data_IF_268597167780
#
_entry.id   IF_268597167780
#
_cell.length_a   1.000
_cell.length_b   1.000
_cell.length_c   1.000
_cell.angle_alpha   90.00
_cell.angle_beta   90.00
_cell.angle_gamma   90.00
#
_symmetry.space_group_name_H-M   'P 1'
#
loop_
_entity.id
_entity.type
_entity.pdbx_description
1 polymer ?
#
# COMPACT_ATOMS: atom_id res chain seq x y z
N UNK A 1 6.93 3.01 -23.99
CA UNK A 1 5.71 2.50 -23.70
C UNK A 1 5.53 1.57 -22.37
N UNK A 2 6.08 2.50 -21.25
CA UNK A 2 5.85 1.97 -20.23
C UNK A 2 4.79 1.25 -19.59
N UNK A 3 4.95 0.14 -19.72
CA UNK A 3 4.39 -1.36 -18.68
C UNK A 3 4.25 -0.51 -17.78
N UNK A 4 3.08 0.07 -16.84
CA UNK A 4 2.83 0.05 -15.33
C UNK A 4 2.66 -1.53 -15.29
N UNK A 5 3.87 -1.64 -14.39
CA UNK A 5 4.14 -3.07 -13.30
C UNK A 5 2.69 -3.32 -12.95
N UNK A 6 1.84 -4.62 -13.41
CA UNK A 6 0.92 -4.93 -12.72
C UNK A 6 1.15 -4.93 -10.94
N UNK A 7 0.92 -4.12 -10.21
CA UNK A 7 0.47 -4.52 -9.03
C UNK A 7 0.60 -5.80 -8.50
N UNK A 8 1.57 -6.32 -7.99
CA UNK A 8 1.22 -8.13 -7.79
C UNK A 8 0.25 -7.99 -7.16
N UNK A 9 -1.29 -8.98 -7.65
CA UNK A 9 -2.10 -9.31 -6.82
C UNK A 9 -1.99 -10.09 -5.17
N UNK A 10 -1.11 -10.70 -5.24
CA UNK A 10 -0.51 -11.16 -4.02
C UNK A 10 0.15 -10.44 -2.79
N UNK A 11 0.62 -8.96 -3.26
CA UNK A 11 0.73 -7.87 -2.19
C UNK A 11 -0.48 -7.44 -1.63
N UNK A 12 -1.54 -7.06 -2.44
CA UNK A 12 -2.86 -6.55 -2.57
C UNK A 12 -3.57 -7.66 -1.12
N UNK A 13 -3.10 -8.79 -1.73
CA UNK A 13 -3.43 -10.38 -1.27
C UNK A 13 -3.25 -10.79 0.35
N UNK A 14 -1.87 -10.09 0.32
CA UNK A 14 -1.32 -10.14 1.61
C UNK A 14 -1.61 -8.93 2.64
N UNK A 15 -1.57 -7.90 1.99
CA UNK A 15 -1.85 -6.60 2.91
C UNK A 15 -3.45 -6.57 3.72
N UNK A 16 -4.39 -7.07 2.41
CA UNK A 16 -5.64 -7.44 2.54
C UNK A 16 -6.12 -8.60 2.93
N UNK A 17 -5.43 -9.54 4.11
CA UNK A 17 -5.83 -10.96 3.83
C UNK A 17 -7.02 -10.95 4.42
N UNK A 18 -6.93 -10.43 5.88
CA UNK A 18 -8.07 -9.86 6.79
C UNK A 18 -9.47 -9.50 6.50
N UNK A 19 -8.88 -8.95 5.57
CA UNK A 19 -10.42 -7.87 5.01
C UNK A 19 -10.52 -8.30 3.34
N UNK A 20 -11.58 -9.86 3.36
CA UNK A 20 -12.05 -9.74 1.95
C UNK A 20 -12.38 -8.94 1.10
N UNK A 21 -13.24 -8.07 1.77
CA UNK A 21 -14.09 -7.06 0.95
C UNK A 21 -13.05 -6.15 0.33
N UNK A 22 -12.10 -5.31 0.96
CA UNK A 22 -10.86 -4.50 0.13
C UNK A 22 -10.36 -5.63 -0.86
N UNK A 23 -9.99 -6.73 -0.78
CA UNK A 23 -9.21 -7.76 -1.79
C UNK A 23 -10.49 -7.36 -2.55
N UNK A 24 -11.43 -8.12 -2.83
CA UNK A 24 -12.89 -8.06 -3.69
C UNK A 24 -12.50 -7.18 -4.30
N UNK A 25 -12.32 -5.69 -3.71
CA UNK A 25 -12.78 -4.28 -4.21
C UNK A 25 -11.57 -3.94 -5.08
N UNK A 26 -10.35 -4.36 -4.83
CA UNK A 26 -9.27 -4.09 -5.59
C UNK A 26 -9.46 -5.04 -6.54
N UNK A 27 -9.75 -6.24 -6.58
CA UNK A 27 -9.83 -6.70 -7.34
C UNK A 27 -10.65 -7.06 -8.94
N UNK A 28 -11.97 -6.24 -8.83
CA UNK A 28 -13.21 -5.77 -9.15
C UNK A 28 -12.70 -4.84 -9.76
N UNK A 29 -12.44 -3.36 -9.40
CA UNK A 29 -11.91 -2.50 -9.73
C UNK A 29 -10.13 -2.27 -10.51
N UNK A 30 -9.59 -3.50 -10.34
CA UNK A 30 -8.13 -3.12 -11.23
C UNK A 30 -8.65 -4.53 -12.50
N UNK A 31 -9.63 -5.06 -12.79
CA UNK A 31 -10.17 -5.03 -14.05
C UNK A 31 -11.36 -4.54 -14.70
N UNK A 32 -11.31 -3.25 -14.01
CA UNK A 32 -12.51 -2.09 -14.82
C UNK A 32 -11.26 -1.19 -14.90
N UNK A 33 -9.93 -0.90 -14.68
CA UNK A 33 -9.04 0.18 -14.87
C UNK A 33 -8.46 -0.47 -15.94
N UNK A 34 -8.20 -1.73 -16.12
CA UNK A 34 -7.83 -2.24 -17.56
C UNK A 34 -8.71 -2.00 -19.09
N UNK A 35 -10.20 -2.01 -18.79
CA UNK A 35 -11.06 -1.40 -19.77
C UNK A 35 -11.14 0.29 -19.82
N UNK A 36 -10.96 0.93 -18.93
CA UNK A 36 -10.95 2.16 -18.80
C UNK A 36 -10.29 3.07 -19.45
N UNK A 37 -8.65 2.83 -19.27
CA UNK A 37 -7.81 3.64 -19.93
C UNK A 37 -8.32 3.99 -21.95
N UNK A 38 -9.47 3.44 -22.06
CA UNK A 38 -10.02 4.03 -23.53
C UNK A 38 -10.97 4.75 -23.95
N UNK A 39 -11.57 4.91 -22.20
CA UNK A 39 -12.83 5.86 -22.05
C UNK A 39 -12.51 7.66 -21.58
N UNK A 40 -11.38 7.49 -20.94
CA UNK A 40 -10.75 8.53 -20.02
C UNK A 40 -10.03 9.46 -21.24
N UNK A 41 -9.94 9.72 -22.28
CA UNK A 41 -9.54 10.39 -24.10
C UNK A 41 -10.81 11.35 -24.28
N UNK A 42 -12.14 11.74 -23.19
CA UNK A 42 -13.11 12.56 -23.57
C UNK A 42 -14.11 12.67 -22.16
N UNK A 43 -13.26 13.83 -21.53
CA UNK A 43 -14.60 14.58 -21.07
C UNK A 43 -13.25 15.97 -20.47
N UNK A 44 -13.15 17.02 -21.51
CA UNK A 44 -13.05 17.96 -21.13
C UNK A 44 -14.45 18.52 -20.68
N UNK A 45 -14.30 19.28 -19.23
CA UNK A 45 -15.38 20.78 -19.19
C UNK A 45 -15.89 20.01 -17.77
N UNK A 46 -15.41 20.40 -16.88
CA UNK A 46 -15.84 20.29 -15.39
C UNK A 46 -14.95 20.95 -14.66
N UNK A 47 -15.19 22.79 -14.67
CA UNK A 47 -14.40 23.72 -13.77
C UNK A 47 -15.38 23.60 -12.46
N UNK A 48 -15.27 22.34 -11.58
CA UNK A 48 -15.79 21.63 -10.07
C UNK A 48 -15.04 23.13 -9.51
N UNK A 49 -15.97 23.68 -8.69
CA UNK A 49 -15.23 24.71 -7.91
C UNK A 49 -14.92 23.93 -6.99
N UNK A 50 -13.40 23.85 -6.37
CA UNK A 50 -12.53 23.62 -5.47
C UNK A 50 -13.09 23.37 -3.87
N UNK A 51 -14.13 24.50 -3.90
CA UNK A 51 -15.09 24.26 -2.62
C UNK A 51 -15.81 23.25 -2.28
N UNK A 52 -16.54 22.82 -3.66
CA UNK A 52 -17.43 22.16 -3.29
C UNK A 52 -16.88 20.65 -3.11
N UNK A 53 -15.20 20.40 -3.56
CA UNK A 53 -14.88 18.92 -4.12
C UNK A 53 -14.77 18.70 -2.61
N UNK A 54 -13.90 20.03 -1.83
CA UNK A 54 -13.66 19.39 -0.34
C UNK A 54 -14.89 19.42 0.36
N UNK A 55 -16.21 20.21 0.25
CA UNK A 55 -16.95 19.93 1.32
C UNK A 55 -17.50 18.32 0.68
N UNK A 56 -17.63 18.13 -0.32
CA UNK A 56 -18.05 16.75 -0.41
C UNK A 56 -17.19 15.43 0.06
N UNK A 57 -15.70 15.78 -0.20
CA UNK A 57 -14.60 14.97 0.81
C UNK A 57 -14.96 14.63 2.34
N UNK A 58 -15.15 15.78 2.46
CA UNK A 58 -15.51 16.20 4.53
C UNK A 58 -17.10 15.53 5.10
N UNK A 59 -17.83 16.02 3.93
CA UNK A 59 -19.04 15.88 4.58
C UNK A 59 -19.93 15.10 3.78
N UNK A 60 -19.66 14.59 2.77
CA UNK A 60 -20.36 14.30 1.70
C UNK A 60 -20.55 12.13 2.53
N UNK A 61 -21.79 11.93 2.03
CA UNK A 61 -21.70 10.35 1.92
C UNK A 61 -21.19 9.66 1.02
N UNK A 62 -20.68 8.15 1.30
CA UNK A 62 -19.72 7.37 0.87
C UNK A 62 -19.72 7.50 -0.49
N UNK A 63 -20.95 7.36 -1.60
CA UNK A 63 -21.01 7.39 -2.96
C UNK A 63 -20.61 8.63 -3.12
N UNK A 64 -20.67 9.69 -3.15
CA UNK A 64 -20.40 10.68 -3.70
C UNK A 64 -18.92 11.05 -3.21
N UNK A 65 -18.11 10.71 -2.32
CA UNK A 65 -16.68 10.41 -1.57
C UNK A 65 -16.30 9.83 -2.80
N UNK A 66 -16.67 8.76 -3.43
CA UNK A 66 -15.89 8.07 -4.09
C UNK A 66 -16.08 8.72 -5.32
N UNK A 67 -17.50 8.94 -6.23
CA UNK A 67 -17.25 10.01 -7.05
C UNK A 67 -16.65 10.52 -7.57
N UNK A 68 -16.62 11.52 -6.48
CA UNK A 68 -15.57 12.87 -6.09
C UNK A 68 -13.83 11.65 -6.59
N UNK A 69 -13.68 11.33 -5.71
CA UNK A 69 -12.05 10.68 -5.99
C UNK A 69 -11.87 9.72 -7.38
N UNK A 70 -12.52 9.16 -7.32
CA UNK A 70 -12.26 8.89 -9.32
C UNK A 70 -12.23 10.19 -10.28
N UNK A 71 -12.29 11.71 -10.03
CA UNK A 71 -11.85 12.53 -10.70
C UNK A 71 -10.56 13.16 -10.31
N UNK A 72 -10.47 12.58 -9.44
CA UNK A 72 -8.57 13.35 -9.04
C UNK A 72 -7.47 12.45 -9.34
N UNK A 73 -7.52 11.86 -10.13
CA UNK A 73 -6.44 10.51 -10.40
C UNK A 73 -5.56 11.73 -10.94
N UNK A 74 -5.75 12.82 -11.40
CA UNK A 74 -4.54 13.46 -11.93
C UNK A 74 -4.10 14.84 -11.09
N UNK A 75 -4.48 15.05 -9.93
CA UNK A 75 -4.26 16.07 -8.72
C UNK A 75 -3.32 15.95 -8.38
N UNK A 76 -2.75 17.72 -8.83
CA UNK A 76 -1.47 18.21 -8.63
C UNK A 76 -1.08 19.37 -7.24
N UNK A 77 -2.58 19.59 -6.74
CA UNK A 77 -2.74 20.95 -5.83
C UNK A 77 -2.05 20.24 -4.45
N UNK A 78 -1.00 20.54 -3.55
CA UNK A 78 -0.71 20.17 -2.43
C UNK A 78 -1.91 20.07 -1.64
N UNK A 79 -3.04 21.07 -1.34
CA UNK A 79 -4.46 21.45 -0.31
C UNK A 79 -5.21 19.96 -0.85
N UNK A 80 -5.46 19.76 -2.31
CA UNK A 80 -6.36 18.88 -2.30
C UNK A 80 -5.86 17.58 -2.38
N UNK A 81 -4.58 17.28 -2.55
CA UNK A 81 -3.49 15.95 -2.04
C UNK A 81 -3.85 15.39 -0.54
N UNK A 82 -3.64 16.47 -0.10
CA UNK A 82 -3.72 16.53 1.18
C UNK A 82 -5.51 15.90 1.74
N UNK A 83 -6.42 16.68 1.56
CA UNK A 83 -7.58 15.99 1.35
C UNK A 83 -7.78 14.45 0.62
N UNK A 84 -7.20 14.42 -0.05
CA UNK A 84 -7.55 12.60 -0.79
C UNK A 84 -6.96 11.37 0.36
N UNK A 85 -5.37 12.18 0.55
CA UNK A 85 -5.01 11.41 1.99
C UNK A 85 -5.26 11.23 2.66
N UNK A 86 -6.09 12.03 3.45
CA UNK A 86 -7.03 11.80 4.57
C UNK A 86 -8.17 10.69 4.79
N UNK A 87 -8.61 10.69 3.07
CA UNK A 87 -9.68 9.80 2.49
C UNK A 87 -8.95 8.09 2.84
N UNK A 88 -7.62 7.95 3.10
CA UNK A 88 -6.81 6.59 3.53
C UNK A 88 -7.40 6.21 4.98
N UNK A 89 -7.38 6.80 5.92
CA UNK A 89 -8.58 6.86 7.06
C UNK A 89 -10.34 7.17 6.62
N UNK A 90 -10.43 6.98 6.04
CA UNK A 90 -11.81 7.15 6.01
C UNK A 90 -12.48 6.11 6.71
N UNK A 91 -13.72 6.28 7.50
CA UNK A 91 -15.01 5.17 8.12
C UNK A 91 -14.83 4.02 7.24
N UNK A 92 -15.59 4.82 5.89
CA UNK A 92 -15.82 3.87 4.67
C UNK A 92 -14.46 2.91 4.06
N UNK A 93 -14.61 1.82 3.77
CA UNK A 93 -13.56 1.10 3.23
C UNK A 93 -13.64 1.00 1.74
N UNK A 94 -14.48 1.16 1.21
CA UNK A 94 -14.68 1.86 -0.74
C UNK A 94 -14.03 3.65 -0.48
N UNK A 95 -14.21 4.23 0.33
CA UNK A 95 -13.44 5.42 0.64
C UNK A 95 -12.30 5.21 0.33
N UNK A 96 -11.48 4.39 1.51
CA UNK A 96 -9.97 4.09 1.80
C UNK A 96 -9.44 3.57 0.24
N UNK A 97 -10.22 2.53 -0.01
CA UNK A 97 -9.57 2.09 -1.54
C UNK A 97 -9.54 3.09 -2.87
N UNK A 98 -10.95 4.16 -2.75
CA UNK A 98 -10.78 5.16 -3.78
C UNK A 98 -9.81 5.65 -3.49
N UNK A 99 -9.46 6.69 -2.37
CA UNK A 99 -8.37 7.46 -2.61
C UNK A 99 -6.91 6.60 -2.89
N UNK A 100 -6.73 5.51 -2.15
CA UNK A 100 -5.60 4.62 -2.31
C UNK A 100 -5.17 5.03 -4.06
N UNK A 101 -6.92 4.46 -4.75
CA UNK A 101 -6.30 4.18 -6.36
C UNK A 101 -6.14 5.62 -6.71
N UNK A 102 -6.51 6.56 -6.25
CA UNK A 102 -6.12 7.89 -6.56
C UNK A 102 -5.05 8.61 -6.85
N UNK A 103 -4.61 8.20 -5.86
CA UNK A 103 -3.24 8.44 -5.51
C UNK A 103 -2.10 7.46 -6.10
N UNK A 104 -2.60 6.03 -6.16
CA UNK A 104 -1.57 5.37 -6.83
C UNK A 104 -1.73 5.53 -8.60
N UNK A 105 -2.72 6.17 -9.16
CA UNK A 105 -3.00 6.43 -10.36
C UNK A 105 -2.53 7.77 -10.90
N UNK A 106 -2.12 8.51 -10.15
CA UNK A 106 -2.06 9.59 -10.22
C UNK A 106 -0.53 10.08 -10.96
N UNK A 107 0.08 11.07 -12.41
CA UNK A 107 0.67 10.82 -13.08
C UNK A 107 1.54 11.93 -12.83
N UNK A 108 1.11 12.66 -11.37
CA UNK A 108 2.07 13.92 -11.18
C UNK A 108 3.23 13.38 -10.29
N UNK A 109 3.83 14.33 -10.30
CA UNK A 109 5.12 14.11 -9.28
C UNK A 109 4.55 14.25 -7.82
N UNK A 110 3.96 13.49 -7.48
CA UNK A 110 3.90 13.27 -5.87
C UNK A 110 4.21 12.82 -4.92
N UNK A 111 5.42 12.66 -5.30
CA UNK A 111 6.28 11.10 -4.47
C UNK A 111 6.84 11.97 -3.15
N UNK A 112 7.39 13.29 -3.46
CA UNK A 112 7.88 13.92 -2.42
C UNK A 112 6.66 14.35 -0.81
N UNK A 113 5.11 14.35 -2.01
CA UNK A 113 4.28 15.03 -0.68
C UNK A 113 3.90 13.75 -0.19
N UNK A 114 3.82 12.43 -0.68
CA UNK A 114 3.38 11.33 -0.15
C UNK A 114 4.80 10.66 0.99
N UNK A 115 5.83 10.94 0.32
CA UNK A 115 7.05 11.05 1.45
C UNK A 115 6.88 11.88 3.13
N UNK A 116 6.56 12.47 2.89
CA UNK A 116 6.46 13.56 3.97
C UNK A 116 5.30 13.43 4.82
N UNK A 117 4.36 12.44 4.50
CA UNK A 117 2.69 12.28 4.85
C UNK A 117 3.18 10.56 5.68
N UNK A 118 4.24 10.12 5.66
CA UNK A 118 4.71 8.70 6.43
C UNK A 118 5.00 9.34 7.77
N UNK A 119 5.23 10.80 8.06
CA UNK A 119 5.31 11.21 9.22
C UNK A 119 4.62 11.64 10.24
N UNK A 120 2.90 11.00 9.74
CA UNK A 120 2.33 11.41 10.35
C UNK A 120 1.80 10.42 11.51
N UNK A 121 1.02 10.95 12.52
CA UNK A 121 0.60 10.05 13.87
C UNK A 121 -0.27 8.98 13.28
N UNK A 122 -1.24 9.15 11.89
CA UNK A 122 -2.62 8.09 11.84
C UNK A 122 -1.98 7.16 11.25
N UNK A 123 -2.14 5.77 12.05
CA UNK A 123 -1.69 4.40 11.49
C UNK A 123 -2.14 4.35 9.74
N UNK A 124 -3.75 4.12 9.41
CA UNK A 124 -3.90 4.14 8.35
C UNK A 124 -3.10 4.74 7.32
N UNK A 125 -3.06 5.98 7.12
CA UNK A 125 -2.39 6.96 6.24
C UNK A 125 -0.71 6.43 6.06
N UNK A 126 0.05 6.22 7.39
CA UNK A 126 0.90 5.57 7.41
C UNK A 126 1.27 4.17 6.55
N UNK A 127 0.40 3.48 6.86
CA UNK A 127 0.33 2.14 6.17
C UNK A 127 0.05 1.95 4.45
N UNK A 128 -1.40 3.12 4.22
CA UNK A 128 -1.58 3.12 2.96
C UNK A 128 -0.68 3.83 1.70
N UNK A 129 -0.16 4.71 2.77
CA UNK A 129 0.64 5.93 2.12
C UNK A 129 2.24 4.73 1.58
N UNK A 130 2.87 4.06 2.30
CA UNK A 130 4.05 3.05 2.33
C UNK A 130 3.73 2.02 0.88
N UNK A 131 1.93 1.70 0.82
CA UNK A 131 2.25 0.33 -0.11
C UNK A 131 1.78 1.45 -1.46
N UNK A 132 1.08 2.72 -1.43
CA UNK A 132 1.08 3.35 -2.82
C UNK A 132 2.43 4.01 -3.17
N UNK A 133 3.62 4.39 -2.29
CA UNK A 133 4.74 4.08 -2.73
C UNK A 133 5.46 3.62 -3.64
N UNK A 134 5.13 2.41 -2.88
CA UNK A 134 5.95 0.78 -3.20
C UNK A 134 4.99 0.68 -4.52
N UNK A 135 3.92 1.01 -4.57
CA UNK A 135 3.21 0.19 -6.18
C UNK A 135 3.62 1.37 -7.43
N UNK A 136 3.60 2.70 -6.91
CA UNK A 136 4.13 3.65 -7.76
C UNK A 136 5.83 3.51 -8.11
N UNK A 137 6.85 2.41 -7.66
CA UNK A 137 8.08 2.24 -7.71
C UNK A 137 8.82 3.16 -7.28
N UNK A 138 8.43 3.96 -6.01
CA UNK A 138 9.27 5.09 -5.42
C UNK A 138 10.63 4.91 -4.17
N UNK A 139 11.57 4.60 -5.25
CA UNK A 139 12.68 4.39 -4.33
C UNK A 139 13.42 4.57 -3.72
N UNK A 140 13.19 6.59 -3.70
CA UNK A 140 13.44 7.55 -2.66
C UNK A 140 12.76 7.48 -1.22
N UNK A 141 11.63 6.54 -1.21
CA UNK A 141 10.92 6.45 0.02
C UNK A 141 11.50 5.29 0.78
N UNK A 142 12.00 4.57 0.44
CA UNK A 142 12.76 3.47 1.08
C UNK A 142 13.78 4.28 2.86
N UNK A 143 14.24 5.22 3.11
CA UNK A 143 14.88 5.17 3.90
C UNK A 143 13.62 5.66 4.84
N UNK A 144 12.26 6.31 4.41
CA UNK A 144 11.24 6.69 5.61
C UNK A 144 10.76 5.62 5.61
N UNK A 145 10.30 4.70 4.36
CA UNK A 145 9.69 3.56 4.99
C UNK A 145 10.40 2.48 6.14
N UNK A 146 11.69 2.52 5.99
CA UNK A 146 12.49 1.66 7.09
C UNK A 146 12.31 2.35 8.24
N UNK A 147 11.77 3.48 8.70
CA UNK A 147 11.24 4.10 9.92
C UNK A 147 10.31 3.67 10.51
N UNK A 148 9.16 3.10 9.65
CA UNK A 148 8.22 2.64 9.75
C UNK A 148 8.20 1.49 10.62
N UNK A 149 8.94 0.28 10.05
CA UNK A 149 9.23 -0.73 10.60
C UNK A 149 9.58 -1.27 11.91
N UNK A 150 9.52 -0.24 12.99
CA UNK A 150 9.85 0.26 14.05
C UNK A 150 8.53 1.13 14.68
N UNK A 151 7.15 1.20 14.10
CA UNK A 151 6.05 1.96 14.33
C UNK A 151 5.51 0.68 15.84
N UNK A 152 4.47 1.73 16.03
CA UNK A 152 4.04 0.83 17.52
C UNK A 152 2.80 -0.05 16.98
N UNK A 153 2.34 0.24 15.77
CA UNK A 153 1.03 -0.42 14.97
C UNK A 153 1.69 -1.41 14.22
N UNK A 154 1.60 -2.39 14.71
CA UNK A 154 1.91 -3.71 13.75
C UNK A 154 1.35 -3.59 12.26
N UNK A 155 0.19 -3.22 12.15
CA UNK A 155 -0.30 -2.82 10.79
C UNK A 155 0.84 -2.23 10.17
N UNK A 156 1.36 -0.85 10.93
CA UNK A 156 2.15 -0.59 10.31
C UNK A 156 3.43 -0.84 9.89
N UNK A 157 3.77 -1.53 10.29
CA UNK A 157 5.03 -2.16 10.50
C UNK A 157 5.20 -3.52 9.35
N UNK A 158 3.72 -3.85 9.26
CA UNK A 158 3.68 -5.15 8.32
C UNK A 158 3.67 -4.41 7.02
N UNK A 159 3.04 -3.35 6.82
CA UNK A 159 2.72 -2.77 5.19
C UNK A 159 4.35 -2.00 4.94
N UNK A 160 4.89 -1.55 6.22
CA UNK A 160 5.94 -0.93 5.72
C UNK A 160 7.21 -2.05 5.50
N UNK A 161 7.27 -3.69 5.99
CA UNK A 161 8.12 -4.68 5.47
C UNK A 161 7.25 -5.17 3.83
N UNK A 162 6.31 -5.20 3.59
CA UNK A 162 5.91 -5.75 2.34
C UNK A 162 6.25 -4.48 1.14
N UNK A 163 5.70 -3.38 1.75
CA UNK A 163 6.64 -2.03 1.20
C UNK A 163 7.60 -2.19 0.26
N UNK A 164 9.40 -2.48 1.40
CA UNK A 164 10.38 -2.26 1.35
C UNK A 164 10.61 -3.54 0.25
N UNK A 165 9.84 -5.06 0.95
CA UNK A 165 9.36 -5.92 0.01
C UNK A 165 9.37 -5.91 -1.60
N UNK A 166 8.46 -5.12 -1.75
CA UNK A 166 8.03 -4.65 -3.27
C UNK A 166 8.90 -4.11 -3.95
N UNK A 167 9.84 -2.86 -3.59
CA UNK A 167 10.20 -2.13 -3.79
C UNK A 167 12.09 -2.60 -3.71
N UNK A 168 12.33 -3.48 -3.20
CA UNK A 168 13.35 -4.62 -4.01
C UNK A 168 14.39 -3.85 -1.96
N UNK A 169 14.33 -3.17 -1.94
CA UNK A 169 15.31 -2.89 -1.26
C UNK A 169 15.93 -3.82 -0.26
N UNK A 170 17.20 -4.52 -0.79
CA UNK A 170 17.81 -5.01 -0.40
C UNK A 170 18.95 -4.73 0.80
N UNK A 171 19.33 -3.62 0.79
CA UNK A 171 19.53 -2.97 1.67
C UNK A 171 18.98 -3.29 3.30
N UNK A 172 17.34 -3.23 3.29
CA UNK A 172 17.10 -3.79 4.58
C UNK A 172 16.94 -5.11 4.92
N UNK A 173 17.93 -6.03 4.07
CA UNK A 173 17.86 -7.34 4.24
C UNK A 173 17.87 -7.78 6.24
N UNK A 174 19.07 -6.73 6.70
CA UNK A 174 19.26 -7.03 8.60
C UNK A 174 17.46 -6.82 9.07
N UNK A 175 16.75 -5.88 8.48
CA UNK A 175 15.28 -5.34 8.98
C UNK A 175 14.82 -6.25 8.76
N UNK A 176 14.35 -7.27 7.73
CA UNK A 176 13.41 -8.50 7.27
C UNK A 176 14.24 -9.64 8.23
N UNK A 177 14.80 -9.56 8.74
CA UNK A 177 15.71 -11.10 9.40
C UNK A 177 15.47 -10.64 10.96
N UNK A 178 15.56 -8.91 11.44
CA UNK A 178 15.19 -8.82 12.58
C UNK A 178 13.47 -8.83 12.66
N UNK A 179 12.60 -8.49 11.87
CA UNK A 179 11.20 -8.38 11.94
C UNK A 179 10.51 -9.92 12.02
N UNK A 180 11.36 -11.13 11.68
CA UNK A 180 11.27 -12.53 11.66
C UNK A 180 10.99 -12.69 13.71
N UNK A 181 11.63 -12.08 14.45
CA UNK A 181 11.11 -12.11 15.81
C UNK A 181 10.10 -11.43 16.28
N UNK A 182 9.82 -10.52 15.18
CA UNK A 182 8.31 -9.68 15.79
C UNK A 182 7.48 -10.75 16.39
N UNK A 183 6.76 -9.47 17.75
CA UNK A 183 5.75 -10.14 18.62
C UNK A 183 4.51 -10.50 17.93
N UNK A 184 4.10 -9.91 16.58
CA UNK A 184 2.87 -10.08 15.54
C UNK A 184 2.67 -11.32 14.63
N UNK A 185 2.45 -11.89 14.48
CA UNK A 185 2.07 -13.01 13.61
C UNK A 185 2.37 -12.61 11.97
N UNK A 186 1.63 -11.40 11.71
CA UNK A 186 1.43 -10.45 10.08
C UNK A 186 2.65 -9.99 10.38
N UNK A 187 3.21 -9.61 10.89
CA UNK A 187 4.55 -8.98 11.19
C UNK A 187 5.46 -9.54 10.17
N UNK A 188 5.80 -10.94 11.17
CA UNK A 188 6.49 -11.75 10.50
C UNK A 188 6.52 -12.36 9.43
N UNK A 189 5.27 -12.88 9.02
CA UNK A 189 4.45 -13.12 7.57
C UNK A 189 4.95 -12.03 6.48
N UNK A 190 4.86 -10.78 6.70
CA UNK A 190 5.41 -9.86 6.16
C UNK A 190 6.74 -10.01 5.51
N UNK A 191 7.26 -10.29 6.92
CA UNK A 191 9.02 -10.23 6.68
C UNK A 191 9.76 -11.44 5.87
N UNK A 192 8.94 -12.32 5.99
CA UNK A 192 9.29 -14.05 5.25
C UNK A 192 8.87 -13.84 3.58
N UNK A 193 8.05 -12.67 3.24
CA UNK A 193 7.46 -12.59 1.92
C UNK A 193 8.48 -11.90 1.03
N UNK A 194 9.11 -10.67 2.13
CA UNK A 194 10.34 -10.06 1.31
C UNK A 194 11.57 -10.52 1.59
N UNK A 195 11.56 -11.77 2.27
CA UNK A 195 12.94 -12.82 2.43
C UNK A 195 12.68 -13.59 0.93
N UNK A 196 12.12 -14.43 0.45
CA UNK A 196 11.79 -14.92 -0.73
C UNK A 196 11.28 -14.38 -1.41
N UNK A 197 10.89 -13.09 -1.56
CA UNK A 197 10.90 -12.34 -2.84
C UNK A 197 12.71 -11.73 -3.32
N UNK A 198 12.88 -11.49 -2.25
CA UNK A 198 14.79 -10.66 -2.42
C UNK A 198 15.84 -12.23 -1.88
N UNK A 199 15.16 -13.75 -2.25
CA UNK A 199 16.08 -14.79 -1.97
C UNK A 199 17.11 -14.33 -1.50
N UNK A 200 16.57 -14.44 -0.12
CA UNK A 200 17.52 -14.26 0.75
C UNK A 200 17.49 -15.56 1.95
N UNK A 201 18.60 -15.86 1.79
CA UNK A 201 19.38 -16.96 2.44
C UNK A 201 19.17 -17.11 4.38
N UNK A 202 18.13 -17.88 4.30
CA UNK A 202 18.31 -17.91 6.33
C UNK A 202 19.34 -19.74 6.72
N UNK A 203 19.64 -18.97 7.82
CA UNK A 203 20.17 -20.10 8.52
C UNK A 203 19.33 -21.40 8.85
N UNK A 204 19.56 -22.36 9.25
CA UNK A 204 18.76 -23.47 9.78
C UNK A 204 18.53 -23.31 10.97
N UNK A 205 19.48 -22.24 11.85
CA UNK A 205 18.69 -22.49 13.04
C UNK A 205 17.87 -21.36 13.03
N UNK A 206 17.77 -20.17 12.22
CA UNK A 206 17.15 -19.37 11.80
C UNK A 206 15.79 -20.05 11.57
N UNK A 207 15.63 -20.62 11.07
CA UNK A 207 14.61 -21.49 10.35
C UNK A 207 13.70 -22.10 11.39
N UNK A 208 14.13 -23.04 11.81
CA UNK A 208 13.55 -24.33 13.28
C UNK A 208 13.65 -23.33 14.39
N UNK A 209 13.98 -21.58 14.37
CA UNK A 209 13.27 -20.68 15.39
C UNK A 209 11.94 -20.41 15.25
N UNK A 210 11.76 -20.22 13.70
CA UNK A 210 10.23 -19.46 13.17
C UNK A 210 9.33 -20.54 12.97
N UNK A 211 9.72 -21.81 13.37
CA UNK A 211 8.69 -23.16 12.81
C UNK A 211 8.32 -23.22 14.39
N UNK A 212 9.28 -22.77 15.10
CA UNK A 212 8.29 -22.71 17.00
C UNK A 212 6.83 -22.62 17.05
N UNK A 213 6.81 -21.04 15.98
CA UNK A 213 5.10 -21.06 15.95
C UNK A 213 3.90 -21.80 15.76
N UNK A 214 4.24 -22.80 15.02
CA UNK A 214 3.50 -23.63 14.42
C UNK A 214 1.97 -23.26 13.81
N UNK A 215 3.01 -22.00 13.20
CA UNK A 215 1.97 -21.55 12.21
C UNK A 215 1.79 -22.61 10.23
N UNK A 216 0.56 -22.75 9.97
CA UNK A 216 0.71 -23.56 8.76
C UNK A 216 1.24 -22.83 7.77
N UNK A 217 0.59 -21.33 7.61
CA UNK A 217 1.28 -20.39 6.48
C UNK A 217 2.81 -20.09 6.62
N UNK A 218 3.20 -20.04 7.86
CA UNK A 218 4.55 -19.72 7.78
C UNK A 218 5.31 -21.08 7.81
N UNK A 219 4.92 -22.25 7.78
CA UNK A 219 5.50 -23.86 7.57
C UNK A 219 5.61 -23.72 5.81
N UNK A 220 4.75 -23.14 5.59
CA UNK A 220 4.21 -23.40 3.93
C UNK A 220 6.10 -22.57 3.15
N UNK A 221 5.40 -21.14 3.85
CA UNK A 221 6.60 -20.27 3.60
C UNK A 221 8.24 -20.51 3.56
N UNK A 222 8.33 -21.05 4.60
CA UNK A 222 9.35 -21.47 4.83
C UNK A 222 9.54 -22.85 3.72
N UNK A 223 8.78 -23.68 3.44
CA UNK A 223 9.64 -24.67 2.72
C UNK A 223 9.81 -24.35 0.58
N UNK A 224 9.01 -23.14 0.79
CA UNK A 224 9.92 -22.46 -0.79
C UNK A 224 11.06 -21.83 -0.37
N UNK A 225 11.56 -21.50 0.91
CA UNK A 225 13.24 -21.11 0.90
C UNK A 225 14.30 -22.60 0.68
N UNK A 226 13.07 -23.39 1.47
CA UNK A 226 14.21 -24.48 1.30
C UNK A 226 14.87 -24.72 -0.25
N UNK A 227 13.81 -24.78 -1.13
CA UNK A 227 14.38 -25.54 -2.44
C UNK A 227 15.32 -24.46 -3.12
#
# INVERSE_FOLDING_TARGET
>A
MNTVSLVSVDMLNFVFKDNLKLKGYFQIRWKKIGKFELLLTRKKGFGQNLENISKVLEFGNSKEKIKILETLNNEGDPNMLEKIILKLDDDDLEVRGEAFSSLLLNKNKISNFLINNLSTTNKNIKSFTSLVLANRNEISAVPEIIKLVKDESSTVRSCALGALGHLKAIEAKGIFLEALLDSNIEVKKSALHAIIDLKIQLSEEKINEILKEKDPEIEKMISLIKK
#
